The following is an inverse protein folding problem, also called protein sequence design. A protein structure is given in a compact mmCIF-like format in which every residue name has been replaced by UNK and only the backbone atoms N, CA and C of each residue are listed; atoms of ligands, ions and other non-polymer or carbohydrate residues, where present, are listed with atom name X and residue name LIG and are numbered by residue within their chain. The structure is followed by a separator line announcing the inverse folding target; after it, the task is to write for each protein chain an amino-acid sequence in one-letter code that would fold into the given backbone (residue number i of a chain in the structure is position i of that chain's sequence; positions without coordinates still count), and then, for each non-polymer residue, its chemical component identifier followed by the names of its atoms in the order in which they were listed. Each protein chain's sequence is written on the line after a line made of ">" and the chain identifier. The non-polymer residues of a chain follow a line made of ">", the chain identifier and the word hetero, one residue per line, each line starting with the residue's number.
data_IF_757679611973
#
_entry.id   IF_757679611973
#
_cell.length_a   1.000
_cell.length_b   1.000
_cell.length_c   1.000
_cell.angle_alpha   90.00
_cell.angle_beta   90.00
_cell.angle_gamma   90.00
#
_symmetry.space_group_name_H-M   'P 1'
#
loop_
_entity.id
_entity.type
_entity.pdbx_description
1 polymer ?
#
# COMPACT_ATOMS: atom_id res chain seq x y z
N UNK A 1 18.27 14.44 -68.89
CA UNK A 1 18.98 14.19 -67.85
C UNK A 1 18.09 15.00 -66.51
N UNK A 2 17.61 13.76 -65.63
CA UNK A 2 16.68 14.47 -64.65
C UNK A 2 17.48 13.98 -63.54
N UNK A 3 17.85 15.63 -62.78
CA UNK A 3 18.92 15.59 -61.30
C UNK A 3 17.78 14.87 -60.51
N UNK A 4 18.17 13.92 -59.35
CA UNK A 4 17.71 13.41 -58.79
C UNK A 4 17.83 14.40 -57.87
N UNK A 5 16.55 15.27 -56.87
CA UNK A 5 16.51 15.90 -56.40
C UNK A 5 17.30 15.49 -55.04
N UNK A 6 17.98 15.50 -54.16
CA UNK A 6 18.10 15.53 -53.52
C UNK A 6 17.39 15.44 -51.91
N UNK A 7 16.39 14.65 -51.92
CA UNK A 7 15.82 14.76 -50.81
C UNK A 7 15.81 14.86 -49.57
N UNK A 8 16.11 15.85 -48.65
CA UNK A 8 16.77 16.16 -47.06
C UNK A 8 16.93 14.41 -46.88
N UNK A 9 17.15 13.85 -45.49
CA UNK A 9 17.00 13.10 -44.58
C UNK A 9 16.39 13.47 -43.57
N UNK A 10 15.19 13.73 -43.41
CA UNK A 10 14.52 14.41 -42.20
C UNK A 10 14.44 12.95 -41.47
N UNK A 11 14.52 12.98 -40.32
CA UNK A 11 14.08 12.16 -38.97
C UNK A 11 12.77 12.31 -39.08
N UNK A 12 12.02 11.92 -40.21
CA UNK A 12 10.13 11.15 -40.28
C UNK A 12 10.67 10.54 -38.63
N UNK A 13 9.39 10.65 -37.79
CA UNK A 13 9.21 9.87 -36.62
C UNK A 13 8.03 9.02 -37.30
N UNK A 14 8.10 8.04 -38.87
CA UNK A 14 7.30 7.70 -39.71
C UNK A 14 7.71 5.93 -39.63
N UNK A 15 6.82 5.05 -39.31
CA UNK A 15 6.81 3.72 -39.51
C UNK A 15 5.90 3.61 -40.43
N UNK A 16 6.67 2.74 -41.81
CA UNK A 16 5.76 1.99 -42.76
C UNK A 16 5.13 0.79 -42.22
N UNK A 17 3.77 0.27 -41.86
CA UNK A 17 4.34 -1.26 -41.47
C UNK A 17 3.65 -1.85 -42.79
N UNK A 18 4.52 -2.72 -42.55
CA UNK A 18 4.18 -4.14 -43.91
C UNK A 18 3.66 -5.15 -43.43
N UNK A 19 3.36 -5.30 -41.94
CA UNK A 19 3.18 -6.23 -41.50
C UNK A 19 2.45 -6.03 -39.67
N UNK A 20 1.61 -7.09 -39.08
CA UNK A 20 1.16 -7.14 -38.40
C UNK A 20 1.83 -6.42 -36.80
N UNK A 21 2.95 -7.18 -37.49
CA UNK A 21 4.34 -7.53 -36.07
C UNK A 21 5.24 -5.86 -35.86
N UNK A 22 5.37 -5.19 -37.49
CA UNK A 22 5.47 -3.53 -37.24
C UNK A 22 4.88 -3.02 -36.79
N UNK A 23 3.32 -2.84 -36.71
CA UNK A 23 2.31 -2.10 -35.98
C UNK A 23 2.37 -2.27 -34.43
N UNK A 24 2.64 -3.98 -34.08
CA UNK A 24 3.11 -3.90 -32.68
C UNK A 24 4.24 -3.76 -31.99
N UNK A 25 5.32 -3.22 -32.96
CA UNK A 25 6.69 -2.78 -32.71
C UNK A 25 6.43 -1.39 -32.47
N UNK A 26 5.80 -0.59 -33.37
CA UNK A 26 5.31 0.63 -33.60
C UNK A 26 4.53 1.14 -32.02
N UNK A 27 3.62 0.87 -31.72
CA UNK A 27 2.79 0.95 -30.00
C UNK A 27 3.77 0.63 -29.53
N UNK A 28 4.44 -0.44 -29.12
CA UNK A 28 5.70 -0.54 -27.94
C UNK A 28 6.19 0.22 -27.83
N UNK A 29 7.19 0.56 -29.25
CA UNK A 29 8.09 1.93 -29.02
C UNK A 29 7.39 3.21 -28.93
N UNK A 30 6.10 3.39 -29.16
CA UNK A 30 5.32 5.04 -28.94
C UNK A 30 4.94 4.70 -27.17
N UNK A 31 4.80 3.37 -26.65
CA UNK A 31 4.62 3.40 -24.87
C UNK A 31 6.35 3.57 -24.19
N UNK A 32 7.50 2.87 -25.12
CA UNK A 32 8.95 3.12 -24.44
C UNK A 32 9.54 4.49 -24.08
N UNK A 33 8.53 5.05 -25.69
CA UNK A 33 8.94 6.55 -25.56
C UNK A 33 8.47 7.55 -24.99
N UNK A 34 7.47 6.96 -24.64
CA UNK A 34 6.56 8.01 -23.20
C UNK A 34 6.63 7.65 -22.03
N UNK A 35 7.97 6.62 -21.29
CA UNK A 35 8.99 6.67 -20.44
C UNK A 35 7.84 5.43 -19.28
N UNK A 36 6.83 4.70 -19.92
CA UNK A 36 6.01 3.53 -19.52
C UNK A 36 6.89 2.60 -18.64
N UNK A 37 7.10 2.64 -17.70
CA UNK A 37 7.74 1.40 -16.73
C UNK A 37 6.77 0.53 -16.04
N UNK A 38 7.56 -0.98 -16.51
CA UNK A 38 6.70 -1.41 -16.27
C UNK A 38 7.47 -2.77 -14.93
N UNK A 39 6.73 -3.04 -13.71
CA UNK A 39 7.26 -4.09 -12.42
C UNK A 39 6.16 -5.03 -12.55
N UNK A 40 7.09 -6.26 -11.57
CA UNK A 40 6.89 -7.25 -11.36
C UNK A 40 5.66 -6.93 -10.05
N UNK A 41 4.19 -6.99 -9.94
CA UNK A 41 3.10 -7.23 -8.77
C UNK A 41 3.63 -7.78 -7.66
N UNK A 42 3.92 -7.01 -6.81
CA UNK A 42 4.33 -8.40 -5.38
C UNK A 42 3.62 -9.05 -4.80
N UNK A 43 1.92 -8.89 -5.46
CA UNK A 43 0.98 -9.70 -5.22
C UNK A 43 0.34 -11.01 -5.75
N UNK A 44 0.48 -10.87 -7.00
CA UNK A 44 -0.05 -12.29 -7.84
C UNK A 44 1.39 -12.21 -8.89
N UNK A 45 2.71 -11.58 -8.96
CA UNK A 45 3.40 -12.45 -9.76
C UNK A 45 3.49 -11.81 -11.09
N UNK A 46 2.59 -11.12 -11.78
CA UNK A 46 2.98 -10.45 -13.18
C UNK A 46 3.31 -9.36 -13.54
N UNK A 47 3.76 -9.16 -14.72
CA UNK A 47 3.75 -7.75 -14.99
C UNK A 47 2.70 -6.90 -15.17
N UNK A 48 2.75 -5.25 -14.75
CA UNK A 48 1.80 -4.11 -15.24
C UNK A 48 2.60 -3.16 -15.22
N UNK A 49 1.98 -2.18 -16.24
CA UNK A 49 2.12 -1.04 -16.61
C UNK A 49 2.15 -0.24 -15.20
N UNK A 50 2.88 0.70 -15.08
CA UNK A 50 3.22 1.88 -13.78
C UNK A 50 2.55 3.05 -14.20
N UNK A 51 0.97 3.28 -13.95
CA UNK A 51 0.49 4.15 -13.97
C UNK A 51 0.22 5.15 -13.00
N UNK A 52 0.88 5.58 -12.15
CA UNK A 52 1.30 6.69 -11.38
C UNK A 52 2.30 6.59 -10.85
N UNK A 53 2.18 6.89 -9.48
CA UNK A 53 3.47 6.88 -8.47
C UNK A 53 4.65 5.69 -8.79
N UNK A 54 5.62 6.11 -9.13
CA UNK A 54 7.09 5.34 -9.23
C UNK A 54 7.01 4.40 -8.21
N UNK A 55 6.47 4.59 -6.85
CA UNK A 55 6.83 3.35 -5.87
C UNK A 55 5.74 2.60 -6.28
N UNK A 56 4.85 2.11 -6.94
CA UNK A 56 3.91 1.46 -7.10
C UNK A 56 4.48 -0.07 -7.21
N UNK A 57 3.68 -0.78 -6.40
CA UNK A 57 4.23 -2.04 -6.00
C UNK A 57 3.22 -3.39 -6.26
N UNK A 58 2.23 -2.89 -6.47
CA UNK A 58 1.05 -3.45 -7.11
C UNK A 58 0.24 -3.28 -7.88
N UNK A 59 -0.26 -4.29 -8.86
CA UNK A 59 -1.39 -3.89 -9.89
C UNK A 59 -2.65 -3.90 -9.60
N UNK A 60 -3.64 -3.40 -10.31
CA UNK A 60 -5.57 -3.08 -9.99
C UNK A 60 -6.05 -4.56 -10.29
N UNK A 61 -5.21 -5.49 -10.67
CA UNK A 61 -6.24 -7.05 -11.16
C UNK A 61 -7.04 -7.25 -9.60
N UNK A 62 -8.41 -7.45 -10.30
CA UNK A 62 -9.13 -8.63 -9.24
C UNK A 62 -8.46 -9.77 -8.74
N UNK A 63 -8.53 -9.71 -7.31
CA UNK A 63 -8.00 -11.23 -6.62
C UNK A 63 -9.07 -12.52 -7.19
N UNK A 64 -8.67 -13.64 -7.75
CA UNK A 64 -10.00 -14.63 -7.32
C UNK A 64 -10.13 -15.29 -6.16
N UNK A 65 -11.64 -14.86 -6.13
CA UNK A 65 -12.52 -14.95 -5.06
C UNK A 65 -12.59 -13.88 -3.85
N UNK A 66 -11.85 -13.15 -4.26
CA UNK A 66 -11.69 -11.93 -3.93
C UNK A 66 -12.87 -10.73 -4.19
N UNK A 67 -13.46 -9.53 -3.48
CA UNK A 67 -14.07 -8.18 -4.09
C UNK A 67 -12.65 -7.40 -4.02
N UNK A 68 -11.84 -8.01 -3.74
CA UNK A 68 -10.25 -6.88 -3.52
C UNK A 68 -9.35 -7.15 -4.25
N UNK A 69 -8.49 -5.64 -5.06
CA UNK A 69 -7.62 -5.72 -6.00
C UNK A 69 -6.07 -5.99 -5.53
N UNK A 70 -5.35 -6.46 -6.06
CA UNK A 70 -4.11 -6.76 -5.64
C UNK A 70 -3.26 -5.96 -5.26
N UNK A 71 -3.40 -4.28 -5.45
CA UNK A 71 -4.03 -3.20 -5.11
C UNK A 71 -4.35 -2.85 -3.62
N UNK A 72 -4.73 -3.11 -3.06
CA UNK A 72 -5.83 -2.77 -2.10
C UNK A 72 -5.76 -3.86 -0.85
N UNK A 73 -4.83 -5.46 -1.50
CA UNK A 73 -4.60 -6.39 -0.47
C UNK A 73 -3.32 -5.72 0.10
N UNK A 74 -2.66 -5.05 -1.02
CA UNK A 74 -1.22 -4.81 -0.61
C UNK A 74 -1.39 -3.72 0.26
N UNK A 75 -2.28 -2.80 0.36
CA UNK A 75 -2.65 -1.81 1.27
C UNK A 75 -3.20 -2.66 2.95
N UNK A 76 -3.70 -3.76 2.71
CA UNK A 76 -4.11 -4.65 4.01
C UNK A 76 -2.86 -5.02 4.48
N UNK A 77 -1.93 -5.92 3.64
CA UNK A 77 -0.61 -6.53 4.16
C UNK A 77 0.31 -5.25 4.50
N UNK A 78 0.28 -4.34 4.41
CA UNK A 78 1.26 -3.11 5.21
C UNK A 78 0.65 -2.59 6.48
N UNK A 79 -1.00 -2.64 6.31
CA UNK A 79 -0.97 -2.37 8.07
C UNK A 79 -1.19 -3.19 8.54
N UNK A 80 -1.63 -4.49 8.40
CA UNK A 80 -1.50 -5.72 9.58
C UNK A 80 0.15 -6.18 9.67
N UNK A 81 1.03 -5.58 8.61
CA UNK A 81 2.77 -5.62 9.26
C UNK A 81 2.66 -4.61 10.04
N UNK A 82 2.16 -3.11 9.93
CA UNK A 82 2.36 -1.93 10.85
C UNK A 82 2.10 -2.77 12.09
N UNK A 83 0.75 -3.08 12.50
CA UNK A 83 0.01 -3.84 13.94
C UNK A 83 0.70 -4.61 14.33
N UNK A 84 1.29 -5.73 13.73
CA UNK A 84 2.71 -6.88 14.21
C UNK A 84 3.51 -6.09 14.26
N UNK A 85 4.23 -4.88 13.92
CA UNK A 85 5.38 -4.19 13.98
C UNK A 85 5.43 -3.51 15.89
N UNK A 86 3.94 -3.13 16.21
CA UNK A 86 4.01 -2.53 17.37
C UNK A 86 2.87 -3.31 18.34
N UNK A 87 3.71 -4.18 19.38
CA UNK A 87 2.89 -5.09 19.87
C UNK A 87 2.03 -4.22 20.91
N UNK A 88 2.91 -3.05 21.55
CA UNK A 88 2.25 -2.45 22.47
C UNK A 88 1.01 -1.43 21.95
N UNK A 89 1.23 -0.46 20.80
CA UNK A 89 0.01 -0.14 20.52
C UNK A 89 -1.25 -1.57 20.08
N UNK A 90 -1.13 -2.22 19.41
CA UNK A 90 -1.83 -3.50 19.76
C UNK A 90 -2.96 -4.25 21.01
N UNK A 91 -1.70 -4.07 21.77
CA UNK A 91 -2.28 -4.43 23.00
C UNK A 91 -3.12 -3.00 23.96
N UNK A 92 -2.59 -2.04 23.26
CA UNK A 92 -3.34 -0.40 24.25
C UNK A 92 -4.92 -0.30 23.28
N UNK A 93 -5.09 -0.81 22.01
CA UNK A 93 -6.03 -0.62 20.98
C UNK A 93 -7.37 -1.87 21.23
N UNK A 94 -6.54 -3.07 21.71
CA UNK A 94 -7.86 -3.93 22.32
C UNK A 94 -8.12 -3.20 23.31
N UNK A 95 -7.16 -3.39 24.00
CA UNK A 95 -7.92 -2.60 25.53
C UNK A 95 -8.71 -1.69 25.69
N UNK A 96 -8.49 -0.57 25.00
CA UNK A 96 -9.32 0.29 24.72
C UNK A 96 -10.80 0.21 23.83
N UNK A 97 -10.73 -0.42 23.11
CA UNK A 97 -11.68 -1.13 22.08
C UNK A 97 -12.89 -2.01 23.72
N UNK A 98 -12.29 -2.70 24.28
CA UNK A 98 -12.98 -3.38 25.63
C UNK A 98 -13.43 -2.76 26.32
N UNK A 99 -12.48 -1.06 26.79
CA UNK A 99 -13.23 -0.46 27.78
C UNK A 99 -14.03 0.46 27.20
N UNK A 100 -14.44 0.59 26.26
CA UNK A 100 -15.10 1.63 25.42
C UNK A 100 -16.71 0.87 25.28
N UNK A 101 -16.47 -0.62 24.94
CA UNK A 101 -17.79 -0.99 25.17
C UNK A 101 -17.99 -1.19 26.73
N UNK A 102 -17.35 -1.70 27.54
CA UNK A 102 -17.86 -0.95 28.85
C UNK A 102 -19.10 0.01 29.49
N UNK A 103 -18.95 1.07 28.97
CA UNK A 103 -18.87 2.24 28.84
C UNK A 103 -21.03 2.39 28.25
N UNK A 104 -20.62 1.68 27.05
CA UNK A 104 -21.67 1.34 25.92
C UNK A 104 -23.11 0.21 26.73
N UNK A 105 -22.64 -0.38 27.67
CA UNK A 105 -23.32 -1.40 28.41
C UNK A 105 -22.93 -0.80 29.97
N UNK A 106 -23.29 0.37 30.26
CA UNK A 106 -23.34 0.98 31.26
C UNK A 106 -22.61 0.30 32.47
N UNK A 107 -21.38 -0.46 32.31
CA UNK A 107 -20.97 -1.02 32.72
C UNK A 107 -19.24 -0.67 33.65
N UNK A 108 -19.42 0.81 32.90
CA UNK A 108 -18.06 2.31 33.67
C UNK A 108 -18.88 3.65 32.97
N UNK A 109 -18.42 4.51 33.61
CA UNK A 109 -18.71 5.92 33.56
C UNK A 109 -17.85 6.59 32.53
N UNK A 110 -18.24 7.53 31.79
CA UNK A 110 -16.97 8.32 31.19
C UNK A 110 -15.82 8.73 31.96
N UNK A 111 -16.22 9.07 33.07
CA UNK A 111 -15.08 9.59 33.79
C UNK A 111 -14.37 8.62 34.31
N UNK A 112 -14.65 7.14 34.51
CA UNK A 112 -13.93 6.20 35.05
C UNK A 112 -12.89 6.00 33.76
N UNK A 113 -13.84 6.24 32.19
CA UNK A 113 -12.60 5.55 31.14
C UNK A 113 -11.88 6.90 30.87
N UNK A 114 -12.10 7.84 31.46
CA UNK A 114 -11.26 8.97 30.91
C UNK A 114 -10.03 9.06 31.85
N UNK A 115 -10.58 9.29 32.86
CA UNK A 115 -9.43 8.15 33.83
C UNK A 115 -8.50 7.35 33.52
N UNK A 116 -8.79 6.03 33.24
CA UNK A 116 -8.22 5.04 32.43
C UNK A 116 -7.56 5.30 31.66
N UNK A 117 -8.27 6.24 30.40
CA UNK A 117 -7.19 6.39 28.98
C UNK A 117 -6.11 6.98 28.95
N UNK A 118 -5.87 7.72 30.48
CA UNK A 118 -5.13 8.61 30.25
C UNK A 118 -3.64 8.43 31.25
N UNK A 119 -3.90 7.09 32.14
CA UNK A 119 -3.31 6.22 32.83
C UNK A 119 -2.68 5.16 31.44
N UNK A 120 -3.90 4.97 30.96
CA UNK A 120 -3.23 3.74 29.98
C UNK A 120 -2.14 4.05 28.70
N UNK A 121 -2.41 5.37 28.29
CA UNK A 121 -1.30 6.10 27.43
C UNK A 121 0.10 6.49 28.50
N UNK A 122 -0.19 7.36 29.52
CA UNK A 122 0.81 7.08 30.24
C UNK A 122 2.24 5.84 30.38
N UNK A 123 1.34 4.48 30.33
CA UNK A 123 2.18 3.26 30.77
C UNK A 123 2.12 2.61 29.32
N UNK A 124 1.94 3.21 28.13
CA UNK A 124 2.05 3.11 26.55
C UNK A 124 3.18 3.63 26.32
N UNK A 125 3.30 4.66 26.67
CA UNK A 125 4.21 5.36 26.40
C UNK A 125 5.60 5.00 27.17
N UNK A 126 5.64 4.33 28.51
CA UNK A 126 6.65 4.07 29.17
C UNK A 126 7.24 2.74 28.39
N UNK A 127 5.91 1.89 27.87
CA UNK A 127 6.60 0.56 27.59
C UNK A 127 6.98 0.71 26.45
N UNK A 128 6.80 1.75 25.57
CA UNK A 128 7.53 2.06 24.29
C UNK A 128 8.79 2.67 24.38
N UNK A 129 9.25 3.80 25.54
CA UNK A 129 10.42 3.90 25.69
C UNK A 129 11.16 2.77 26.64
N UNK A 130 10.68 1.50 26.85
CA UNK A 130 11.47 0.33 27.33
C UNK A 130 11.14 0.42 29.12
N UNK A 131 10.59 1.54 29.65
CA UNK A 131 10.63 1.34 31.04
C UNK A 131 9.83 0.59 31.74
N UNK A 132 9.20 -0.38 31.06
CA UNK A 132 8.19 -1.22 31.64
C UNK A 132 8.06 -2.19 30.56
N UNK A 133 7.93 -3.41 31.10
CA UNK A 133 8.10 -4.78 30.08
C UNK A 133 6.13 -4.80 29.88
N UNK A 134 6.46 -5.53 27.96
CA UNK A 134 5.36 -5.57 27.41
C UNK A 134 4.26 -6.38 28.13
N UNK A 135 4.70 -7.32 29.15
CA UNK A 135 3.63 -8.43 29.83
C UNK A 135 3.35 -7.94 30.72
N UNK A 136 4.18 -6.77 31.61
CA UNK A 136 3.65 -5.87 32.93
C UNK A 136 2.57 -4.66 32.05
N UNK A 137 2.77 -4.13 31.06
CA UNK A 137 1.32 -3.75 30.49
C UNK A 137 0.68 -4.16 30.45
N UNK A 138 0.58 -5.50 29.83
CA UNK A 138 -0.72 -6.91 29.07
C UNK A 138 -1.80 -6.56 30.28
N UNK A 139 -0.35 -6.82 31.51
CA UNK A 139 -1.30 -7.69 32.79
C UNK A 139 -2.08 -6.03 33.62
N UNK A 140 -1.27 -4.67 33.47
CA UNK A 140 -2.11 -3.87 33.75
C UNK A 140 -3.40 -3.40 33.43
N UNK A 141 -3.19 -3.54 31.73
CA UNK A 141 -4.71 -3.48 30.98
C UNK A 141 -5.66 -4.16 30.95
N UNK A 142 -5.45 -5.34 31.57
CA UNK A 142 -6.69 -6.20 31.80
C UNK A 142 -6.91 -6.42 33.46
N UNK A 143 -6.42 -5.30 34.39
CA UNK A 143 -7.26 -4.91 35.64
C UNK A 143 -8.48 -4.33 35.54
#
# INVERSE_FOLDING_TARGET
>A
ELRAQEVPLEMVNALYPRSLQDLYHFIIAGYLKQGVCFKVCKNCGRYFAVTGSMNAEYCDRKIEGSQKTCRQMGAVRVYQQKQMKDPILRLYNRAYKTHNARIRYGRMTREEFLEWSIRARALRDKCMEGKISLEDFEIWLKE
#
